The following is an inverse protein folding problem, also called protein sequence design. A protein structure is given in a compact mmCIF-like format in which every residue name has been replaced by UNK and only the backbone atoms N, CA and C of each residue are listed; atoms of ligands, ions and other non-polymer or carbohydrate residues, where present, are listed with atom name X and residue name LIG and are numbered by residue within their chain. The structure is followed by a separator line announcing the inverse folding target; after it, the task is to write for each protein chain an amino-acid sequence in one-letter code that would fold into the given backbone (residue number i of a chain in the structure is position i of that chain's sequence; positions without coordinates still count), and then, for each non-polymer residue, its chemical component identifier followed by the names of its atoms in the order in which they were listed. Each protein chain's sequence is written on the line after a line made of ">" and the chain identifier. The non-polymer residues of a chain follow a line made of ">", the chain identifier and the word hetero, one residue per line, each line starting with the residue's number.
data_IF_542645262940
#
_entry.id   IF_542645262940
#
_cell.length_a   1.000
_cell.length_b   1.000
_cell.length_c   1.000
_cell.angle_alpha   90.00
_cell.angle_beta   90.00
_cell.angle_gamma   90.00
#
_symmetry.space_group_name_H-M   'P 1'
#
loop_
_entity.id
_entity.type
_entity.pdbx_description
1 polymer ?
#
# COMPACT_ATOMS: atom_id res chain seq x y z
N UNK A 1 1.75 14.57 2.98
CA UNK A 1 0.68 14.43 3.02
C UNK A 1 -0.11 14.21 1.80
N UNK A 2 0.58 13.87 0.79
CA UNK A 2 0.02 13.21 -0.81
C UNK A 2 -0.25 11.64 -0.48
N UNK A 3 0.74 11.05 0.44
CA UNK A 3 1.00 9.26 0.09
C UNK A 3 -0.55 8.59 0.76
N UNK A 4 -1.37 9.62 1.81
CA UNK A 4 -2.43 8.74 2.54
C UNK A 4 -3.49 8.73 0.81
N UNK A 5 -3.71 9.76 0.45
CA UNK A 5 -4.47 9.72 -0.82
C UNK A 5 -4.35 8.72 -2.11
N UNK A 6 -2.85 8.78 -2.35
CA UNK A 6 -2.48 7.94 -3.66
C UNK A 6 -2.60 6.61 -2.62
N UNK A 7 -2.21 6.10 -1.46
CA UNK A 7 -2.63 4.83 -1.06
C UNK A 7 -3.97 4.09 -1.39
N UNK A 8 -4.99 5.28 -0.94
CA UNK A 8 -6.43 4.73 -1.33
C UNK A 8 -6.44 4.48 -2.57
N UNK A 9 -6.23 5.26 -3.92
CA UNK A 9 -6.32 4.88 -5.08
C UNK A 9 -5.72 3.84 -5.67
N UNK A 10 -4.52 3.41 -5.34
CA UNK A 10 -4.14 1.93 -5.51
C UNK A 10 -4.91 1.12 -4.65
N UNK A 11 -5.39 1.03 -3.85
CA UNK A 11 -6.30 -0.11 -3.06
C UNK A 11 -7.93 -0.35 -3.95
N UNK A 12 -8.15 1.24 -3.96
CA UNK A 12 -9.36 0.97 -5.10
C UNK A 12 -9.34 0.65 -6.36
N UNK A 13 -8.30 1.05 -6.98
CA UNK A 13 -8.06 0.17 -8.12
C UNK A 13 -7.85 -1.30 -8.22
N UNK A 14 -7.02 -1.64 -7.21
CA UNK A 14 -6.69 -3.09 -6.98
C UNK A 14 -8.25 -3.61 -6.95
N UNK A 15 -8.85 -3.03 -5.79
CA UNK A 15 -10.20 -4.22 -5.78
C UNK A 15 -11.47 -3.81 -7.32
N UNK A 16 -11.18 -3.07 -8.03
CA UNK A 16 -11.84 -2.42 -9.37
C UNK A 16 -11.17 -3.67 -10.70
N UNK A 17 -9.90 -4.16 -10.38
CA UNK A 17 -9.30 -5.06 -11.11
C UNK A 17 -10.01 -6.56 -10.46
N UNK A 18 -10.14 -6.56 -9.43
CA UNK A 18 -10.79 -8.10 -8.79
C UNK A 18 -12.31 -8.08 -8.85
N UNK A 19 -13.21 -7.21 -8.97
CA UNK A 19 -14.40 -7.17 -9.51
C UNK A 19 -14.61 -7.71 -11.09
N UNK A 20 -13.63 -6.91 -11.69
CA UNK A 20 -13.67 -7.05 -13.40
C UNK A 20 -12.92 -8.06 -13.93
N UNK A 21 -12.70 -8.95 -13.41
CA UNK A 21 -11.62 -10.26 -13.66
C UNK A 21 -12.35 -11.09 -13.97
N UNK A 22 -13.64 -11.35 -13.33
CA UNK A 22 -15.14 -11.70 -14.00
C UNK A 22 -14.87 -13.55 -14.17
N UNK A 23 -14.00 -14.18 -13.22
CA UNK A 23 -13.19 -15.34 -13.12
C UNK A 23 -12.16 -15.66 -14.06
N UNK A 24 -11.79 -14.89 -14.69
CA UNK A 24 -10.76 -15.13 -16.17
C UNK A 24 -9.49 -15.26 -14.65
N UNK A 25 -8.78 -16.31 -15.13
CA UNK A 25 -7.77 -17.03 -14.06
C UNK A 25 -6.66 -15.92 -13.90
N UNK A 26 -6.46 -15.59 -15.45
CA UNK A 26 -5.40 -14.74 -15.77
C UNK A 26 -5.33 -13.12 -14.67
N UNK A 27 -6.61 -12.45 -15.08
CA UNK A 27 -7.25 -11.33 -14.74
C UNK A 27 -7.02 -11.31 -13.03
N UNK A 28 -7.17 -12.68 -12.44
CA UNK A 28 -7.27 -12.61 -11.22
C UNK A 28 -5.94 -12.78 -10.42
N UNK A 29 -5.09 -13.28 -10.85
CA UNK A 29 -3.59 -13.54 -10.88
C UNK A 29 -3.19 -11.72 -10.79
N UNK A 30 -3.32 -10.96 -11.74
CA UNK A 30 -3.06 -9.64 -11.47
C UNK A 30 -3.53 -9.01 -10.69
N UNK A 31 -4.83 -9.34 -10.11
CA UNK A 31 -5.33 -8.19 -9.40
C UNK A 31 -4.76 -8.97 -7.89
N UNK A 32 -5.12 -9.81 -7.43
CA UNK A 32 -4.31 -10.91 -6.77
C UNK A 32 -2.53 -9.96 -6.53
N UNK A 33 -2.02 -9.70 -7.47
CA UNK A 33 -0.82 -9.04 -7.35
C UNK A 33 -0.72 -7.58 -7.17
N UNK A 34 -2.01 -6.97 -7.88
CA UNK A 34 -1.99 -5.62 -7.53
C UNK A 34 -2.60 -5.67 -5.85
N UNK A 35 -3.55 -6.39 -5.25
CA UNK A 35 -3.60 -6.26 -4.30
C UNK A 35 -2.44 -6.11 -3.21
N UNK A 36 -1.68 -7.51 -3.62
CA UNK A 36 -0.33 -7.71 -2.91
C UNK A 36 0.81 -5.83 -2.67
N UNK A 37 0.97 -6.00 -3.71
CA UNK A 37 1.86 -4.60 -4.11
C UNK A 37 1.36 -3.55 -3.44
N UNK A 38 0.09 -3.35 -3.28
CA UNK A 38 -0.58 -2.02 -2.48
C UNK A 38 -0.67 -2.24 -1.25
N UNK A 39 -0.38 -3.74 -0.86
CA UNK A 39 -0.37 -3.55 0.69
C UNK A 39 1.02 -3.24 1.19
N UNK A 40 1.89 -3.75 0.26
CA UNK A 40 3.34 -3.45 0.52
C UNK A 40 3.90 -2.08 0.34
N UNK A 41 3.23 -1.38 -0.65
CA UNK A 41 3.27 0.22 -0.76
C UNK A 41 2.98 0.86 0.44
N UNK A 42 1.46 0.47 1.07
CA UNK A 42 1.42 1.01 2.67
C UNK A 42 1.52 0.93 3.68
N UNK A 43 2.40 -0.05 3.81
CA UNK A 43 3.35 -1.18 4.96
C UNK A 43 4.78 0.14 5.04
N UNK A 44 5.07 0.04 3.25
CA UNK A 44 6.26 0.93 3.10
C UNK A 44 6.03 2.53 3.68
N UNK A 45 5.25 3.14 3.34
CA UNK A 45 4.57 4.20 3.96
C UNK A 45 4.54 4.99 5.55
N UNK A 46 4.27 3.56 6.08
CA UNK A 46 3.92 3.64 7.60
C UNK A 46 5.02 3.54 8.12
N UNK A 47 5.80 2.47 7.57
CA UNK A 47 7.17 1.95 8.14
C UNK A 47 8.10 3.09 8.10
N UNK A 48 7.99 3.85 7.22
CA UNK A 48 8.79 4.98 6.79
C UNK A 48 8.45 6.34 7.78
N UNK A 49 7.40 6.30 7.88
CA UNK A 49 6.93 7.44 9.17
C UNK A 49 7.26 6.75 10.59
N UNK A 50 7.17 5.81 10.81
CA UNK A 50 7.87 5.15 12.12
C UNK A 50 8.85 4.96 12.40
N UNK A 51 10.16 4.68 11.13
CA UNK A 51 10.85 4.67 11.40
C UNK A 51 11.87 6.41 11.77
N UNK A 52 11.05 7.34 11.45
CA UNK A 52 11.48 8.95 11.19
C UNK A 52 11.00 9.48 12.46
N UNK A 53 9.96 8.61 13.07
CA UNK A 53 9.67 9.45 14.31
C UNK A 53 10.64 8.50 15.38
N UNK A 54 10.82 7.21 15.81
CA UNK A 54 11.59 6.54 16.34
C UNK A 54 13.15 7.16 16.01
N UNK A 55 13.84 7.87 15.05
CA UNK A 55 14.78 8.20 14.78
C UNK A 55 15.07 9.63 15.67
N UNK A 56 13.70 10.57 15.15
CA UNK A 56 13.90 11.54 16.00
C UNK A 56 13.95 11.72 17.46
N UNK A 57 12.85 10.84 18.39
CA UNK A 57 12.82 10.82 19.26
C UNK A 57 14.17 9.98 19.92
N UNK A 58 14.88 9.21 19.44
CA UNK A 58 15.93 8.98 19.97
C UNK A 58 17.47 9.70 20.10
N UNK A 59 17.08 10.69 18.89
CA UNK A 59 18.23 12.01 19.26
C UNK A 59 17.29 12.80 20.20
N UNK A 60 16.00 12.94 20.60
CA UNK A 60 16.00 14.21 21.66
C UNK A 60 15.71 13.43 22.76
N UNK A 61 16.18 12.22 23.19
CA UNK A 61 16.81 11.73 24.65
C UNK A 61 17.82 11.84 24.28
N UNK A 62 19.05 11.88 23.93
CA UNK A 62 20.36 12.10 23.55
C UNK A 62 21.33 13.87 24.14
#
# INVERSE_FOLDING_TARGET
>A
KLALPIAVVFIVWAGFLFVTAMGSPQKLETAKKTITWSIIGLLFVVGAWALAVAFQNFFKEL
#
